data_IF_210099203694
#
_entry.id   IF_210099203694
#
_cell.length_a   1.000
_cell.length_b   1.000
_cell.length_c   1.000
_cell.angle_alpha   90.00
_cell.angle_beta   90.00
_cell.angle_gamma   90.00
#
_symmetry.space_group_name_H-M   'P 1'
#
loop_
_entity.id
_entity.type
_entity.pdbx_description
1 polymer ?
#
# COMPACT_ATOMS: atom_id res chain seq x y z
N UNK A 1 16.22 11.07 -19.15
CA UNK A 1 15.86 9.20 -19.31
C UNK A 1 15.61 8.48 -18.25
N UNK A 2 14.18 7.65 -18.32
CA UNK A 2 13.69 7.21 -17.10
C UNK A 2 15.16 6.34 -15.79
N UNK A 3 14.79 6.34 -14.88
CA UNK A 3 15.81 5.78 -14.11
C UNK A 3 15.94 3.69 -14.06
N UNK A 4 14.60 4.01 -14.69
CA UNK A 4 13.76 2.15 -14.55
C UNK A 4 14.83 1.78 -15.78
N UNK A 5 15.59 0.71 -15.55
CA UNK A 5 16.07 -0.29 -16.91
C UNK A 5 14.52 -0.72 -17.63
N UNK A 6 14.29 -0.49 -19.07
CA UNK A 6 14.20 -0.84 -20.30
C UNK A 6 13.28 -2.56 -20.05
N UNK A 7 13.88 -3.51 -19.30
CA UNK A 7 14.19 -4.65 -19.46
C UNK A 7 13.46 -5.08 -17.79
N UNK A 8 13.08 -3.63 -17.12
CA UNK A 8 12.16 -3.84 -15.93
C UNK A 8 11.00 -4.94 -15.86
N UNK A 9 10.48 -5.74 -15.78
CA UNK A 9 9.27 -6.58 -15.63
C UNK A 9 8.29 -6.20 -14.29
N UNK A 10 6.89 -6.27 -14.08
CA UNK A 10 6.32 -6.05 -12.76
C UNK A 10 5.36 -7.00 -12.88
N UNK A 11 5.85 -8.07 -11.59
CA UNK A 11 4.36 -8.79 -11.66
C UNK A 11 3.62 -8.41 -10.69
N UNK A 12 2.09 -8.42 -10.91
CA UNK A 12 1.11 -7.29 -10.36
C UNK A 12 0.04 -8.98 -9.82
N UNK A 13 0.08 -9.00 -8.73
CA UNK A 13 -1.15 -10.46 -7.94
C UNK A 13 -2.40 -9.98 -7.24
N UNK A 14 -3.50 -9.60 -7.69
CA UNK A 14 -4.84 -9.37 -6.82
C UNK A 14 -5.35 -8.06 -7.38
N UNK A 15 -5.78 -7.35 -6.33
CA UNK A 15 -6.74 -5.92 -6.45
C UNK A 15 -6.78 -5.64 -5.02
N UNK A 16 -6.64 -4.47 -5.33
CA UNK A 16 -6.71 -2.89 -4.46
C UNK A 16 -6.92 -2.16 -4.65
N UNK A 17 -8.18 -1.16 -3.73
CA UNK A 17 -8.07 0.62 -3.89
C UNK A 17 -6.80 0.88 -4.43
N UNK A 18 -5.45 0.47 -3.51
CA UNK A 18 -4.13 0.84 -3.78
C UNK A 18 -3.13 0.89 -5.39
N UNK A 19 -3.57 0.05 -6.05
CA UNK A 19 -3.82 -0.21 -7.56
C UNK A 19 -3.66 0.72 -8.41
N UNK A 20 -4.51 1.26 -8.23
CA UNK A 20 -4.66 2.40 -9.27
C UNK A 20 -3.72 3.67 -9.65
N UNK A 21 -3.40 4.22 -8.07
CA UNK A 21 -2.30 5.21 -7.55
C UNK A 21 -0.97 4.55 -7.91
N UNK A 22 -0.83 3.12 -7.50
CA UNK A 22 0.18 2.54 -7.26
C UNK A 22 0.76 2.53 -8.85
N UNK A 23 0.15 1.69 -9.74
CA UNK A 23 0.68 1.53 -11.13
C UNK A 23 0.24 2.42 -11.81
N UNK A 24 -0.18 3.91 -11.56
CA UNK A 24 -0.18 5.39 -12.44
C UNK A 24 1.39 5.80 -12.57
N UNK A 25 1.81 5.37 -10.75
CA UNK A 25 3.39 6.03 -10.78
C UNK A 25 4.01 5.59 -11.39
N UNK A 26 4.01 4.15 -11.09
CA UNK A 26 4.92 2.66 -11.80
C UNK A 26 5.01 3.17 -13.21
N UNK A 27 4.11 3.21 -14.07
CA UNK A 27 4.06 3.62 -15.47
C UNK A 27 4.80 4.94 -15.57
N UNK A 28 4.47 6.26 -14.99
CA UNK A 28 5.59 7.32 -14.98
C UNK A 28 6.64 7.20 -14.74
N UNK A 29 7.33 7.17 -13.64
CA UNK A 29 8.75 6.38 -13.53
C UNK A 29 9.19 5.51 -14.81
N UNK A 30 8.35 5.24 -15.43
CA UNK A 30 8.87 4.63 -17.06
C UNK A 30 8.91 2.97 -16.91
N UNK A 31 8.35 2.06 -15.96
CA UNK A 31 7.83 0.74 -15.93
C UNK A 31 7.19 0.70 -16.96
N UNK A 32 7.52 -0.76 -18.31
CA UNK A 32 6.79 -0.06 -19.32
C UNK A 32 6.41 -2.21 -19.29
N UNK A 33 7.18 -2.95 -18.58
CA UNK A 33 6.19 -4.48 -18.65
C UNK A 33 5.61 -4.66 -17.48
N UNK A 34 4.36 -5.17 -17.53
CA UNK A 34 3.48 -5.95 -16.75
C UNK A 34 2.78 -7.19 -16.94
N UNK A 35 2.89 -8.17 -15.63
CA UNK A 35 2.06 -9.06 -15.56
C UNK A 35 0.80 -8.82 -14.70
N UNK A 36 -0.33 -9.18 -15.09
CA UNK A 36 -1.14 -9.11 -14.02
C UNK A 36 -1.65 -10.48 -13.81
N UNK A 37 -1.79 -11.11 -12.78
CA UNK A 37 -2.48 -12.42 -11.76
C UNK A 37 -2.99 -12.10 -10.77
N UNK A 38 -4.74 -12.45 -11.25
CA UNK A 38 -5.66 -12.69 -10.67
C UNK A 38 -6.80 -13.86 -11.28
N UNK A 39 -6.97 -14.86 -9.94
CA UNK A 39 -8.08 -15.95 -10.05
C UNK A 39 -9.24 -15.11 -10.10
N UNK A 40 -9.31 -14.06 -9.54
CA UNK A 40 -10.73 -13.40 -10.01
C UNK A 40 -11.47 -12.78 -10.61
N UNK A 41 -12.68 -12.81 -10.26
CA UNK A 41 -13.79 -12.08 -11.41
C UNK A 41 -14.46 -10.38 -10.60
N UNK A 42 -14.60 -9.92 -11.28
CA UNK A 42 -15.19 -8.53 -10.07
C UNK A 42 -16.47 -8.68 -9.97
N UNK A 43 -16.49 -8.67 -8.44
CA UNK A 43 -17.94 -8.69 -8.06
C UNK A 43 -18.65 -6.92 -7.72
N UNK A 44 -19.54 -6.60 -7.01
CA UNK A 44 -20.40 -5.31 -6.56
C UNK A 44 -19.42 -4.46 -5.77
N UNK A 45 -18.35 -5.37 -4.57
CA UNK A 45 -17.82 -4.58 -4.04
C UNK A 45 -16.09 -4.49 -4.63
N UNK A 46 -16.32 -5.22 -5.44
CA UNK A 46 -14.93 -4.92 -5.99
C UNK A 46 -14.89 -4.06 -7.12
N UNK A 47 -15.92 -3.54 -7.62
CA UNK A 47 -16.58 -2.62 -8.71
C UNK A 47 -16.04 -1.10 -7.96
N UNK A 48 -17.40 -1.40 -6.71
CA UNK A 48 -17.27 0.04 -5.76
C UNK A 48 -16.13 0.49 -5.46
N UNK A 49 -15.30 -0.75 -5.19
CA UNK A 49 -13.76 -0.20 -4.24
C UNK A 49 -12.76 0.30 -5.29
N UNK A 50 -13.42 -0.33 -6.45
CA UNK A 50 -12.05 0.26 -7.64
C UNK A 50 -12.53 1.21 -8.83
N UNK A 51 -13.55 1.62 -8.31
CA UNK A 51 -13.76 3.03 -9.42
C UNK A 51 -13.18 3.00 -10.71
N UNK A 52 -11.79 3.40 -10.50
CA UNK A 52 -10.61 3.74 -11.07
C UNK A 52 -10.82 2.53 -12.65
N UNK A 53 -11.21 1.30 -12.21
CA UNK A 53 -11.62 0.41 -13.15
C UNK A 53 -13.47 0.58 -13.86
N UNK A 54 -12.75 1.01 -15.43
CA UNK A 54 -13.68 1.01 -16.58
C UNK A 54 -14.83 -0.08 -17.02
N UNK A 55 -14.57 -1.17 -16.25
CA UNK A 55 -15.14 -3.14 -16.13
C UNK A 55 -16.37 -3.12 -15.20
N UNK A 56 -16.75 -4.29 -16.22
CA UNK A 56 -18.35 -4.48 -15.49
C UNK A 56 -18.09 -5.57 -14.52
N UNK A 57 -19.21 -6.32 -13.53
CA UNK A 57 -19.19 -7.08 -12.88
C UNK A 57 -19.09 -8.69 -13.61
N UNK A 58 -18.22 -9.34 -13.07
CA UNK A 58 -18.14 -10.78 -13.50
C UNK A 58 -17.05 -10.47 -14.22
N UNK A 59 -16.12 -9.33 -14.86
CA UNK A 59 -15.56 -9.64 -15.67
C UNK A 59 -13.99 -9.72 -14.97
N UNK A 60 -12.86 -10.85 -15.89
CA UNK A 60 -11.63 -11.26 -14.92
C UNK A 60 -11.02 -9.31 -14.30
N UNK A 61 -10.71 -10.02 -13.12
CA UNK A 61 -9.76 -8.46 -12.53
C UNK A 61 -8.32 -8.22 -13.30
N UNK A 62 -7.23 -9.62 -13.64
CA UNK A 62 -6.41 -9.07 -14.21
C UNK A 62 -6.59 -8.44 -15.91
N UNK A 63 -7.89 -8.78 -16.61
CA UNK A 63 -7.96 -8.22 -17.95
C UNK A 63 -8.50 -6.68 -18.14
N UNK A 64 -9.09 -6.64 -16.32
CA UNK A 64 -9.99 -5.27 -16.30
C UNK A 64 -8.57 -4.29 -15.87
N UNK A 65 -7.68 -4.64 -15.06
CA UNK A 65 -6.47 -3.83 -14.68
C UNK A 65 -5.79 -3.80 -15.78
N UNK A 66 -5.66 -4.47 -16.44
CA UNK A 66 -4.79 -4.70 -18.16
C UNK A 66 -4.90 -3.79 -19.26
N UNK A 67 -6.82 -3.32 -19.09
CA UNK A 67 -7.24 -2.54 -20.63
C UNK A 67 -7.41 -1.05 -19.64
N UNK A 68 -7.39 -1.06 -18.09
CA UNK A 68 -7.18 0.49 -17.60
C UNK A 68 -5.72 1.07 -17.63
N UNK A 69 -4.93 -0.04 -17.93
CA UNK A 69 -3.28 0.24 -17.85
C UNK A 69 -3.25 0.49 -20.07
N UNK A 70 -3.48 0.11 -20.29
CA UNK A 70 -3.79 0.11 -21.88
C UNK A 70 -4.30 1.47 -22.24
N UNK A 71 -5.03 2.18 -21.66
CA UNK A 71 -4.88 3.77 -21.70
C UNK A 71 -4.32 4.58 -21.27
N UNK A 72 -3.03 4.34 -20.42
CA UNK A 72 -2.38 5.36 -20.01
C UNK A 72 -1.11 5.36 -20.65
N UNK A 73 -0.38 4.35 -21.73
CA UNK A 73 0.37 4.70 -22.53
C UNK A 73 0.34 3.13 -23.50
N UNK A 74 0.64 3.29 -25.13
CA UNK A 74 0.80 2.88 -25.85
C UNK A 74 1.86 1.74 -25.70
N UNK A 75 3.12 2.30 -25.30
CA UNK A 75 4.51 1.56 -24.95
C UNK A 75 4.36 0.43 -24.01
N UNK A 76 3.04 0.50 -23.24
CA UNK A 76 3.22 -0.73 -22.40
C UNK A 76 2.85 -2.07 -22.87
N UNK A 77 3.53 -2.91 -22.46
CA UNK A 77 3.16 -4.39 -22.62
C UNK A 77 2.87 -5.21 -21.24
N UNK A 78 1.83 -5.56 -21.30
CA UNK A 78 0.64 -6.17 -20.17
C UNK A 78 0.34 -7.40 -20.89
N UNK A 79 0.51 -8.49 -19.63
CA UNK A 79 -0.28 -9.55 -19.69
C UNK A 79 -0.97 -9.92 -18.77
N UNK A 80 -1.95 -10.52 -19.12
CA UNK A 80 -2.82 -11.44 -18.11
C UNK A 80 -2.64 -12.82 -17.59
N UNK A 81 -3.16 -13.24 -16.68
CA UNK A 81 -2.69 -14.32 -16.07
C UNK A 81 -4.08 -14.29 -15.25
N UNK A 82 -4.94 -15.40 -15.29
CA UNK A 82 -6.20 -15.53 -14.87
C UNK A 82 -6.22 -17.39 -14.05
N UNK A 83 -5.09 -17.79 -14.09
CA UNK A 83 -4.93 -19.17 -13.65
C UNK A 83 -5.23 -19.04 -12.38
N UNK A 84 -5.70 -19.82 -11.25
CA UNK A 84 -5.59 -19.95 -9.50
C UNK A 84 -4.22 -19.97 -9.03
N UNK A 85 -3.90 -18.75 -7.80
CA UNK A 85 -2.89 -18.02 -7.60
C UNK A 85 -2.37 -19.12 -6.95
N UNK A 86 -2.58 -20.26 -6.31
CA UNK A 86 -1.94 -21.66 -5.98
C UNK A 86 -1.33 -22.57 -6.53
N UNK A 87 -1.64 -22.56 -7.69
CA UNK A 87 -1.40 -23.26 -8.47
C UNK A 87 -0.70 -22.82 -9.80
N UNK A 88 -0.42 -21.57 -9.82
CA UNK A 88 0.63 -20.54 -10.57
C UNK A 88 1.93 -20.40 -9.57
N UNK A 89 1.56 -20.16 -8.13
CA UNK A 89 2.85 -19.94 -7.26
C UNK A 89 3.50 -21.19 -7.10
N UNK A 90 2.80 -22.27 -6.77
CA UNK A 90 3.14 -23.88 -6.83
C UNK A 90 4.31 -23.98 -8.31
N UNK A 91 3.39 -24.32 -9.57
CA UNK A 91 3.86 -24.50 -10.51
C UNK A 91 4.56 -23.88 -11.97
N UNK A 92 4.66 -22.21 -11.06
CA UNK A 92 5.46 -21.46 -12.20
C UNK A 92 6.97 -20.57 -11.44
N UNK A 93 7.23 -21.15 -10.54
CA UNK A 93 8.29 -20.75 -9.46
C UNK A 93 9.64 -20.08 -10.07
N UNK A 94 9.90 -20.86 -11.68
CA UNK A 94 11.08 -20.32 -12.43
C UNK A 94 10.46 -18.89 -13.03
N UNK A 95 9.38 -18.91 -13.60
CA UNK A 95 8.90 -17.41 -14.16
C UNK A 95 8.57 -16.64 -13.59
N UNK A 96 8.65 -16.84 -11.94
CA UNK A 96 8.42 -15.63 -11.14
C UNK A 96 9.68 -15.30 -10.39
N UNK A 97 10.66 -15.95 -10.61
CA UNK A 97 12.14 -15.48 -10.49
C UNK A 97 12.56 -13.80 -10.87
N UNK A 98 12.04 -14.29 -12.46
CA UNK A 98 12.52 -13.86 -13.86
C UNK A 98 11.91 -12.22 -13.35
N UNK A 99 10.83 -11.87 -12.95
CA UNK A 99 10.60 -10.27 -12.45
C UNK A 99 11.41 -9.65 -11.78
N UNK A 100 11.32 -8.33 -12.20
CA UNK A 100 12.26 -7.77 -11.42
C UNK A 100 12.18 -7.12 -10.06
N UNK A 101 10.51 -7.17 -9.70
CA UNK A 101 9.82 -6.50 -8.86
C UNK A 101 8.09 -7.79 -8.82
N UNK A 102 7.53 -7.81 -7.64
CA UNK A 102 6.77 -8.54 -7.42
C UNK A 102 5.58 -7.82 -6.41
N UNK A 103 4.45 -7.34 -6.74
CA UNK A 103 3.68 -6.43 -6.08
C UNK A 103 2.33 -7.26 -5.93
N UNK A 104 1.77 -7.75 -4.52
CA UNK A 104 0.65 -8.38 -4.11
C UNK A 104 -0.40 -6.96 -3.70
N UNK A 105 -1.80 -7.02 -4.20
CA UNK A 105 -2.46 -6.51 -3.96
C UNK A 105 -3.68 -7.09 -3.39
N UNK A 106 -4.08 -6.51 -1.97
CA UNK A 106 -4.74 -7.85 -1.36
C UNK A 106 -4.70 -8.98 -1.55
N UNK A 107 -4.03 -10.00 -1.61
CA UNK A 107 -3.96 -11.36 -1.62
C UNK A 107 -4.07 -12.30 -0.18
N UNK A 108 -4.04 -13.44 -0.47
CA UNK A 108 -4.12 -14.54 1.15
C UNK A 108 -2.80 -14.46 1.73
N UNK A 109 -2.61 -14.53 2.57
CA UNK A 109 -1.40 -14.64 3.43
C UNK A 109 -0.54 -15.91 2.92
N UNK A 110 -1.24 -16.87 2.40
CA UNK A 110 -0.56 -17.99 1.94
C UNK A 110 0.48 -17.79 0.46
N UNK A 111 -0.04 -17.47 -0.38
CA UNK A 111 -0.15 -16.68 -1.18
C UNK A 111 1.26 -15.95 -1.25
N UNK A 112 1.12 -14.58 -0.40
CA UNK A 112 2.26 -14.02 -0.31
C UNK A 112 3.42 -14.86 0.50
N UNK A 113 3.21 -15.21 1.32
CA UNK A 113 4.22 -16.04 1.79
C UNK A 113 4.95 -16.96 0.44
N UNK A 114 4.45 -17.91 0.54
CA UNK A 114 4.70 -18.68 -0.89
C UNK A 114 5.49 -18.15 -1.95
N UNK A 115 5.30 -16.58 -2.51
CA UNK A 115 5.92 -15.64 -3.33
C UNK A 115 6.94 -14.85 -2.19
N UNK A 116 7.37 -14.99 -1.41
CA UNK A 116 8.13 -14.54 -0.29
C UNK A 116 8.86 -15.39 -0.51
N UNK A 117 9.01 -16.32 -0.62
CA UNK A 117 10.10 -18.08 -0.06
C UNK A 117 10.62 -17.58 -1.61
N UNK A 118 10.04 -17.62 -2.54
CA UNK A 118 10.80 -17.92 -3.59
C UNK A 118 11.41 -16.71 -4.29
N UNK A 119 11.03 -15.68 -3.70
CA UNK A 119 11.47 -14.06 -4.53
C UNK A 119 12.96 -14.15 -3.65
N UNK A 120 12.88 -14.15 -2.15
CA UNK A 120 13.96 -14.19 -1.05
C UNK A 120 15.10 -14.69 -1.57
N UNK A 121 14.84 -16.32 -1.72
CA UNK A 121 15.60 -16.85 -2.28
C UNK A 121 16.59 -16.54 -3.54
N UNK A 122 16.23 -15.83 -4.64
CA UNK A 122 16.09 -15.46 -5.89
C UNK A 122 16.83 -13.94 -5.81
N UNK A 123 16.89 -13.39 -4.77
CA UNK A 123 17.19 -11.85 -4.54
C UNK A 123 16.24 -11.14 -5.43
N UNK A 124 15.18 -11.79 -5.52
CA UNK A 124 14.50 -10.51 -5.72
C UNK A 124 13.77 -9.75 -4.57
N UNK A 125 12.95 -8.32 -5.01
CA UNK A 125 11.87 -7.93 -4.18
C UNK A 125 10.62 -8.26 -4.53
N UNK A 126 9.99 -8.35 -3.20
CA UNK A 126 8.72 -8.19 -2.91
C UNK A 126 7.73 -7.20 -2.25
N UNK A 127 6.64 -6.92 -2.42
CA UNK A 127 5.80 -5.94 -2.14
C UNK A 127 4.74 -5.98 -2.01
N UNK A 128 3.96 -6.05 -0.62
CA UNK A 128 2.81 -6.25 -0.08
C UNK A 128 2.40 -5.23 0.05
N UNK A 129 0.75 -5.15 -0.23
CA UNK A 129 0.01 -3.98 0.11
C UNK A 129 -1.37 -4.30 0.22
N UNK A 130 -1.81 -4.22 1.44
CA UNK A 130 -3.62 -3.99 1.60
C UNK A 130 -4.06 -2.98 2.54
N UNK A 131 -5.65 -2.66 1.87
CA UNK A 131 -6.24 -1.68 2.33
C UNK A 131 -7.80 -2.27 2.84
N UNK A 132 -7.59 -3.22 4.07
CA UNK A 132 -8.86 -3.45 4.39
C UNK A 132 -9.09 -3.49 5.62
N UNK A 133 -10.25 -2.75 6.28
CA UNK A 133 -10.96 -2.51 7.48
C UNK A 133 -9.50 -1.60 8.21
N UNK A 134 -9.30 -1.67 9.08
CA UNK A 134 -8.54 -0.77 10.22
C UNK A 134 -7.00 -1.42 9.47
N UNK A 135 -6.59 -2.06 8.58
CA UNK A 135 -5.05 -2.57 8.20
C UNK A 135 -5.12 -1.99 7.09
N UNK A 136 -4.24 -0.53 6.98
CA UNK A 136 -3.60 -0.25 6.04
C UNK A 136 -2.22 -0.87 6.30
N UNK A 137 -1.67 -1.43 4.99
CA UNK A 137 -0.19 -2.22 5.27
C UNK A 137 0.31 -2.18 4.16
N UNK A 138 1.73 -1.69 4.17
CA UNK A 138 2.30 -1.67 3.31
C UNK A 138 3.84 -2.52 4.03
N UNK A 139 4.57 -3.57 3.15
CA UNK A 139 5.72 -3.78 3.35
C UNK A 139 6.07 -4.52 2.39
N UNK A 140 8.09 -4.37 2.30
CA UNK A 140 8.77 -4.32 1.57
C UNK A 140 9.34 -5.77 1.72
N UNK A 141 10.00 -7.10 1.33
CA UNK A 141 10.68 -7.57 0.99
C UNK A 141 11.95 -7.93 0.19
N UNK A 142 13.05 -7.75 0.79
CA UNK A 142 14.32 -7.71 -0.44
C UNK A 142 15.36 -8.70 0.61
N UNK A 143 16.63 -9.51 -0.31
CA UNK A 143 17.35 -9.85 0.29
C UNK A 143 18.73 -8.96 0.72
N UNK A 144 18.78 -8.38 -0.48
CA UNK A 144 20.12 -7.37 -0.30
C UNK A 144 19.77 -6.14 -1.19
N UNK A 145 19.59 -4.88 -0.06
CA UNK A 145 19.39 -3.40 -1.08
C UNK A 145 20.44 -2.74 -1.16
N UNK A 146 20.73 -2.78 -2.24
CA UNK A 146 22.19 -1.48 -2.75
C UNK A 146 21.17 0.19 -2.94
N UNK A 147 21.62 0.92 -1.91
CA UNK A 147 21.15 2.33 -2.05
C UNK A 147 22.45 3.30 -2.65
N UNK A 148 22.28 3.87 -3.98
CA UNK A 148 23.45 4.40 -4.90
C UNK A 148 23.17 5.83 -4.84
N UNK A 149 22.66 6.13 -4.17
CA UNK A 149 21.62 8.00 -4.12
C UNK A 149 22.80 8.94 -3.40
N UNK A 150 23.62 7.88 -2.43
CA UNK A 150 24.81 8.97 -1.62
C UNK A 150 25.56 9.42 -2.00
N UNK A 151 26.66 9.68 -1.85
CA UNK A 151 28.17 9.36 -2.56
C UNK A 151 29.28 8.01 -2.23
N UNK A 152 28.45 7.65 -1.37
CA UNK A 152 28.63 5.92 -0.92
C UNK A 152 27.26 5.60 -0.78
N UNK A 153 28.16 3.86 -1.62
CA UNK A 153 27.03 3.14 -1.78
C UNK A 153 26.68 2.31 -0.21
N UNK A 154 25.37 2.41 0.28
CA UNK A 154 25.07 1.68 1.42
C UNK A 154 24.28 0.54 1.05
N UNK A 155 25.05 -0.50 1.77
CA UNK A 155 24.64 -2.03 1.32
C UNK A 155 23.47 -2.07 3.32
N UNK A 156 21.88 -2.44 2.29
CA UNK A 156 20.91 -2.68 3.79
C UNK A 156 21.21 -4.70 3.97
N UNK A 157 20.88 -5.49 4.76
CA UNK A 157 20.62 -6.86 4.43
C UNK A 157 19.22 -6.72 4.83
N UNK A 158 18.27 -8.05 4.47
CA UNK A 158 17.14 -8.12 3.69
C UNK A 158 16.25 -8.17 5.15
N UNK A 159 15.22 -8.50 4.98
CA UNK A 159 14.50 -7.90 6.02
C UNK A 159 12.94 -9.51 5.39
N UNK A 160 13.44 -10.62 5.42
CA UNK A 160 12.40 -11.75 4.95
C UNK A 160 11.13 -11.37 5.85
N UNK A 161 9.78 -11.66 5.10
CA UNK A 161 8.54 -11.34 5.41
C UNK A 161 8.08 -12.33 6.36
N UNK A 162 8.69 -13.18 7.16
CA UNK A 162 8.42 -13.99 8.29
C UNK A 162 8.27 -13.05 9.29
N UNK A 163 9.69 -12.19 9.50
CA UNK A 163 10.21 -11.55 10.57
C UNK A 163 9.18 -10.34 10.78
N UNK A 164 9.00 -10.08 11.82
CA UNK A 164 8.19 -8.65 11.95
C UNK A 164 9.25 -7.41 11.36
N UNK A 165 8.04 -6.65 11.04
CA UNK A 165 8.98 -4.95 10.29
C UNK A 165 9.24 -4.97 11.08
N UNK A 166 10.17 -3.31 10.66
CA UNK A 166 11.50 -2.70 11.33
C UNK A 166 10.86 -1.82 12.04
N UNK A 167 10.39 -1.88 13.78
CA UNK A 167 10.27 -0.99 14.85
C UNK A 167 10.04 0.48 14.72
N UNK A 168 8.68 1.50 14.75
CA UNK A 168 8.63 2.29 14.58
C UNK A 168 10.07 3.36 15.16
N UNK A 169 11.23 3.69 14.62
CA UNK A 169 12.09 4.66 14.98
C UNK A 169 11.64 5.94 14.17
N UNK A 170 12.40 7.01 15.20
CA UNK A 170 12.33 8.37 14.91
C UNK A 170 13.16 8.62 13.19
N UNK A 171 14.11 7.30 13.25
CA UNK A 171 14.68 7.44 11.43
C UNK A 171 13.29 7.33 10.59
N UNK A 172 12.71 5.73 11.28
CA UNK A 172 11.98 5.65 9.87
C UNK A 172 10.72 6.36 9.98
N UNK A 173 10.35 7.09 11.14
CA UNK A 173 9.28 8.09 10.74
C UNK A 173 9.51 9.33 10.16
N UNK A 174 10.94 9.87 9.99
CA UNK A 174 11.31 10.73 9.23
C UNK A 174 11.50 9.98 7.76
N UNK A 175 11.66 9.19 7.43
CA UNK A 175 11.47 8.54 5.91
C UNK A 175 9.84 8.27 5.74
N UNK A 176 9.29 7.54 6.40
CA UNK A 176 7.86 7.82 6.28
C UNK A 176 7.47 9.26 5.89
N UNK A 177 7.98 10.13 6.77
CA UNK A 177 7.44 11.60 6.49
C UNK A 177 7.89 12.08 5.36
N UNK A 178 9.37 12.22 4.91
CA UNK A 178 9.30 12.57 3.83
C UNK A 178 9.16 12.06 2.22
N UNK A 179 8.84 10.38 2.63
CA UNK A 179 8.44 9.91 1.53
C UNK A 179 6.89 10.41 1.34
N UNK A 180 6.44 10.53 2.27
CA UNK A 180 4.94 11.06 2.32
C UNK A 180 4.47 12.64 1.79
N UNK A 181 5.26 13.46 1.94
CA UNK A 181 5.17 14.77 1.60
C UNK A 181 5.54 15.30 0.16
N UNK A 182 6.64 13.81 -0.64
CA UNK A 182 7.24 14.00 -1.78
C UNK A 182 5.51 13.06 -2.53
N UNK A 183 4.98 12.43 -2.04
CA UNK A 183 3.84 11.43 -2.14
C UNK A 183 2.63 12.03 -3.08
N UNK A 184 1.96 12.81 -1.92
CA UNK A 184 0.90 13.62 -1.48
C UNK A 184 0.55 15.07 -1.25
N UNK A 185 -0.39 15.74 -1.62
CA UNK A 185 -0.15 16.55 -1.32
C UNK A 185 -1.30 17.42 0.10
N UNK A 186 -0.04 17.62 1.25
CA UNK A 186 -0.52 17.54 2.34
C UNK A 186 -1.14 18.77 2.70
N UNK A 187 -0.94 19.59 1.73
CA UNK A 187 -1.94 21.57 1.87
C UNK A 187 -3.65 21.11 1.53
N UNK A 188 -3.74 19.73 0.91
CA UNK A 188 -5.44 19.26 0.51
C UNK A 188 -6.26 19.39 2.22
N UNK A 189 -7.31 20.40 2.37
CA UNK A 189 -8.09 20.18 2.80
C UNK A 189 -8.31 18.54 3.00
N UNK A 190 -9.05 18.13 2.31
CA UNK A 190 -9.17 16.43 2.17
C UNK A 190 -8.78 15.50 2.49
N UNK A 191 -7.35 15.94 2.67
CA UNK A 191 -5.93 15.32 2.95
C UNK A 191 -5.60 15.06 4.32
N UNK A 192 -5.83 16.29 4.79
CA UNK A 192 -5.88 16.46 6.25
C UNK A 192 -6.92 16.45 7.31
N UNK A 193 -8.37 16.58 6.55
CA UNK A 193 -9.61 15.75 7.43
C UNK A 193 -9.24 13.76 7.10
N UNK A 194 -8.50 13.61 5.73
CA UNK A 194 -8.40 12.29 5.87
C UNK A 194 -7.59 11.44 7.61
N UNK A 195 -6.44 12.24 6.94
CA UNK A 195 -4.93 12.18 8.47
C UNK A 195 -5.71 12.39 9.76
N UNK A 196 -6.33 13.53 10.08
CA UNK A 196 -7.52 13.30 11.36
C UNK A 196 -8.19 12.07 11.49
N UNK A 197 -9.10 11.56 10.44
CA UNK A 197 -9.71 10.05 11.08
C UNK A 197 -8.97 9.18 11.28
N UNK A 198 -8.18 8.77 10.33
CA UNK A 198 -7.15 8.03 10.27
C UNK A 198 -6.36 7.95 11.55
N UNK A 199 -5.68 8.93 12.24
CA UNK A 199 -5.25 9.18 13.23
C UNK A 199 -5.77 8.94 14.49
N UNK A 200 -7.24 9.55 15.09
CA UNK A 200 -7.72 9.73 15.66
C UNK A 200 -8.57 8.31 15.90
N UNK A 201 -9.14 7.76 14.73
CA UNK A 201 -9.31 6.31 14.64
C UNK A 201 -8.69 5.44 15.01
N UNK A 202 -7.11 5.36 14.61
CA UNK A 202 -6.35 4.10 14.79
C UNK A 202 -5.96 4.48 16.35
N UNK A 203 -5.64 5.70 17.09
CA UNK A 203 -5.79 6.06 18.81
C UNK A 203 -6.87 5.04 19.39
N UNK A 204 -8.35 5.88 19.02
CA UNK A 204 -9.40 5.14 19.88
C UNK A 204 -9.25 3.17 19.86
N UNK A 205 -9.18 2.92 18.38
CA UNK A 205 -9.00 1.57 18.07
C UNK A 205 -7.89 0.77 19.18
N UNK A 206 -6.95 1.10 19.31
CA UNK A 206 -5.74 0.52 20.18
C UNK A 206 -6.44 0.74 21.50
N UNK A 207 -6.87 1.68 22.14
CA UNK A 207 -7.47 1.85 23.25
C UNK A 207 -8.76 0.81 23.55
N UNK A 208 -9.40 0.48 22.36
CA UNK A 208 -10.54 -0.02 22.54
C UNK A 208 -9.71 -1.70 22.57
N UNK A 209 -8.71 -2.42 21.86
CA UNK A 209 -9.31 -3.24 20.81
C UNK A 209 -7.26 -4.04 21.95
N UNK A 210 -7.00 -2.82 22.67
CA UNK A 210 -5.58 -3.53 23.29
C UNK A 210 -4.75 -4.36 23.03
N UNK A 211 -4.64 -4.49 21.19
CA UNK A 211 -3.34 -4.97 20.48
C UNK A 211 -2.93 -6.15 20.62
N UNK A 212 -2.92 -7.35 20.38
CA UNK A 212 -1.80 -8.32 20.05
C UNK A 212 -2.20 -8.20 18.61
N UNK A 213 -1.08 -7.85 18.15
CA UNK A 213 -0.75 -8.13 16.12
C UNK A 213 -0.96 -9.46 15.38
N UNK A 214 -1.48 -8.82 13.86
CA UNK A 214 -1.18 -9.81 12.93
C UNK A 214 -2.31 -11.65 12.95
N UNK A 215 -2.89 -11.78 13.34
CA UNK A 215 -3.74 -13.24 12.94
C UNK A 215 -4.98 -13.19 13.43
N UNK A 216 -6.08 -12.77 13.33
CA UNK A 216 -7.51 -12.42 14.06
C UNK A 216 -8.53 -11.78 12.53
N UNK A 217 -9.22 -12.88 11.75
CA UNK A 217 -10.55 -12.45 10.84
C UNK A 217 -11.32 -12.19 11.14
N UNK A 218 -11.44 -11.54 12.67
CA UNK A 218 -13.37 -10.88 13.04
C UNK A 218 -12.56 -9.74 12.63
N UNK A 219 -13.92 -9.45 11.72
CA UNK A 219 -14.41 -7.99 11.56
C UNK A 219 -14.27 -7.05 12.48
N UNK A 220 -12.84 -5.83 12.80
CA UNK A 220 -12.55 -5.20 13.69
C UNK A 220 -13.10 -3.71 13.69
N UNK A 221 -14.80 -3.55 13.97
CA UNK A 221 -14.84 -2.53 14.09
C UNK A 221 -15.06 -1.30 14.97
N UNK A 222 -15.60 0.10 15.20
CA UNK A 222 -14.91 1.26 16.31
C UNK A 222 -16.59 1.52 15.87
N UNK A 223 -17.98 0.92 15.33
CA UNK A 223 -19.37 1.15 15.29
C UNK A 223 -19.29 1.34 16.88
N UNK A 224 -20.42 2.35 17.23
CA UNK A 224 -20.66 3.34 18.46
C UNK A 224 -19.85 4.06 19.28
N UNK A 225 -18.49 3.85 18.52
CA UNK A 225 -17.16 4.79 18.94
C UNK A 225 -17.05 6.28 18.35
N UNK A 226 -17.74 6.38 17.62
CA UNK A 226 -17.77 7.67 16.80
C UNK A 226 -17.85 9.06 17.41
N UNK A 227 -18.51 9.04 18.53
CA UNK A 227 -18.22 10.23 19.53
C UNK A 227 -16.76 10.35 20.25
N UNK A 228 -16.35 9.16 20.25
CA UNK A 228 -14.88 9.05 20.79
C UNK A 228 -13.80 9.44 19.45
N UNK A 229 -13.90 9.64 18.51
CA UNK A 229 -12.95 9.37 17.40
C UNK A 229 -13.44 10.73 17.18
N UNK A 230 -14.50 11.60 17.15
CA UNK A 230 -14.48 13.40 16.72
C UNK A 230 -14.25 13.86 18.34
N UNK A 231 -14.28 13.17 19.47
CA UNK A 231 -14.26 14.21 20.65
C UNK A 231 -12.25 14.24 20.10
N UNK A 232 -11.41 12.62 19.33
CA UNK A 232 -10.27 13.35 19.95
C UNK A 232 -10.01 14.18 18.47
N UNK A 233 -10.52 14.17 17.45
CA UNK A 233 -10.47 14.86 16.65
C UNK A 233 -10.34 16.47 16.45
N UNK A 234 -11.41 16.89 17.70
CA UNK A 234 -11.89 18.41 17.89
C UNK A 234 -10.20 18.55 18.67
N UNK A 235 -9.70 18.04 19.50
CA UNK A 235 -8.82 18.24 20.48
C UNK A 235 -7.46 18.42 19.88
N UNK A 236 -7.03 17.38 18.30
CA UNK A 236 -6.14 17.22 17.75
C UNK A 236 -6.05 18.76 16.49
N UNK A 237 -7.69 19.19 15.84
CA UNK A 237 -7.32 20.45 15.48
C UNK A 237 -6.96 21.86 16.49
N UNK A 238 -7.62 22.09 17.59
CA UNK A 238 -7.13 22.88 18.93
C UNK A 238 -5.35 22.78 18.77
N UNK A 239 -4.92 21.76 19.24
CA UNK A 239 -3.64 21.45 19.70
C UNK A 239 -2.69 21.80 18.66
N UNK A 240 -3.02 21.83 17.58
CA UNK A 240 -2.60 21.96 16.11
C UNK A 240 -2.73 22.65 15.25
N UNK A 241 -3.68 23.54 15.84
CA UNK A 241 -3.97 25.02 14.99
C UNK A 241 -4.22 24.91 13.72
N UNK A 242 -5.22 23.67 13.43
CA UNK A 242 -5.83 23.35 12.50
C UNK A 242 -6.87 23.47 11.83
N UNK A 243 -6.83 25.30 11.86
CA UNK A 243 -8.35 26.01 12.28
C UNK A 243 -9.25 26.01 11.02
N UNK A 244 -9.04 25.29 10.06
CA UNK A 244 -9.16 24.82 8.47
C UNK A 244 -9.54 23.61 8.35
N UNK A 245 -9.47 23.08 9.18
CA UNK A 245 -9.72 21.49 8.88
C UNK A 245 -11.36 21.38 9.18
N UNK A 246 -11.66 20.75 8.18
CA UNK A 246 -13.22 20.55 8.28
C UNK A 246 -13.07 18.81 8.33
N UNK A 247 -13.59 18.12 8.96
CA UNK A 247 -13.80 16.64 8.72
C UNK A 247 -15.38 16.48 8.87
N UNK A 248 -15.98 15.66 7.96
CA UNK A 248 -17.28 15.42 7.50
C UNK A 248 -17.38 13.72 8.45
N UNK A 249 -18.55 14.17 9.24
CA UNK A 249 -19.12 13.08 10.09
C UNK A 249 -19.34 11.67 9.36
N UNK A 250 -19.61 11.78 7.64
CA UNK A 250 -19.75 10.53 7.20
C UNK A 250 -18.61 9.89 7.30
N UNK A 251 -17.50 10.65 6.68
CA UNK A 251 -15.75 9.89 7.26
C UNK A 251 -15.99 9.02 8.76
N UNK A 252 -15.46 9.96 9.19
CA UNK A 252 -15.89 9.22 11.09
C UNK A 252 -16.83 8.15 10.66
N UNK A 253 -18.39 8.12 10.52
CA UNK A 253 -18.88 6.64 10.46
C UNK A 253 -18.21 5.87 9.33
N UNK A 254 -18.27 5.86 8.25
CA UNK A 254 -17.58 5.08 7.59
C UNK A 254 -16.67 4.55 7.80
N UNK A 255 -15.69 5.45 8.19
CA UNK A 255 -14.00 4.49 9.40
C UNK A 255 -14.61 3.79 10.20
N UNK A 256 -15.53 4.25 11.11
CA UNK A 256 -15.47 3.21 12.08
C UNK A 256 -16.51 1.86 11.77
N UNK A 257 -17.44 2.40 10.54
CA UNK A 257 -18.53 1.14 10.69
C UNK A 257 -17.31 0.10 10.03
N UNK A 258 -16.19 0.60 9.02
CA UNK A 258 -15.69 -0.06 8.06
C UNK A 258 -13.96 -0.27 7.79
N UNK A 259 -13.78 0.46 8.75
CA UNK A 259 -12.19 0.67 8.50
C UNK A 259 -11.81 1.37 7.90
N UNK A 260 -10.39 1.73 7.85
CA UNK A 260 -9.59 2.71 7.20
C UNK A 260 -9.88 2.31 5.46
N UNK A 261 -9.70 0.96 5.05
CA UNK A 261 -10.13 0.74 3.62
C UNK A 261 -11.31 1.27 2.75
N UNK A 262 -11.97 1.53 3.71
CA UNK A 262 -13.22 2.09 2.94
C UNK A 262 -13.46 3.75 3.14
N UNK A 263 -12.04 4.69 3.55
CA UNK A 263 -11.92 5.69 3.17
C UNK A 263 -11.17 6.72 1.87
N UNK A 264 -12.04 7.21 1.21
CA UNK A 264 -11.50 7.14 -0.20
C UNK A 264 -10.07 7.06 -0.33
N UNK A 265 -9.29 8.19 0.55
CA UNK A 265 -7.86 8.47 0.12
C UNK A 265 -7.07 7.63 1.01
N UNK A 266 -7.50 6.44 1.39
CA UNK A 266 -6.73 5.22 1.69
C UNK A 266 -6.13 4.69 0.55
N UNK A 267 -6.68 4.10 0.03
CA UNK A 267 -6.19 3.38 -2.05
C UNK A 267 -4.92 4.59 -2.28
N UNK A 268 -5.48 5.63 -2.64
CA UNK A 268 -4.43 6.85 -2.96
C UNK A 268 -3.20 7.06 -1.64
N UNK A 269 -2.95 6.88 -0.71
CA UNK A 269 -2.07 6.65 0.46
C UNK A 269 -1.31 5.65 -0.12
N UNK A 270 -1.55 4.59 0.11
CA UNK A 270 -1.07 3.22 0.06
C UNK A 270 -0.77 2.91 -1.56
N UNK A 271 -1.16 3.36 -1.89
CA UNK A 271 -0.60 2.96 -3.85
C UNK A 271 0.18 3.88 -3.92
N UNK A 272 0.28 5.52 -3.56
CA UNK A 272 1.59 6.39 -3.46
C UNK A 272 2.75 5.80 -3.22
N UNK A 273 2.46 5.55 -2.05
CA UNK A 273 4.03 4.43 -0.73
C UNK A 273 4.23 3.47 -1.81
N UNK A 274 2.88 2.24 -1.83
CA UNK A 274 3.63 1.11 -2.44
C UNK A 274 4.61 1.38 -3.67
N UNK A 275 4.30 2.45 -4.34
CA UNK A 275 5.30 2.66 -5.96
C UNK A 275 6.15 3.51 -5.31
N UNK A 276 6.41 4.09 -4.36
CA UNK A 276 7.58 5.15 -4.09
C UNK A 276 8.63 4.29 -3.23
N UNK A 277 8.10 3.10 -2.99
CA UNK A 277 9.14 1.74 -2.49
C UNK A 277 9.48 0.84 -3.49
N UNK A 278 8.52 0.95 -4.28
CA UNK A 278 9.02 -0.25 -5.99
C UNK A 278 10.41 0.76 -6.76
N UNK A 279 9.54 2.01 -6.71
CA UNK A 279 10.85 2.73 -7.98
C UNK A 279 12.25 2.69 -6.78
N UNK A 280 11.91 2.77 -5.53
CA UNK A 280 13.23 3.04 -5.03
C UNK A 280 14.18 1.49 -4.86
N UNK A 281 13.39 0.22 -4.44
CA UNK A 281 13.96 -0.68 -4.80
C UNK A 281 14.65 -1.00 -6.63
N UNK A 282 13.62 -0.93 -7.40
CA UNK A 282 13.66 -0.61 -9.18
C UNK A 282 15.27 -0.29 -9.45
N UNK A 283 15.04 1.22 -8.50
CA UNK A 283 16.00 1.84 -8.61
C UNK A 283 17.80 2.19 -8.41
N UNK A 284 17.45 1.40 -7.52
CA UNK A 284 18.57 1.21 -6.18
C UNK A 284 18.81 3.01 -5.50
N UNK A 285 18.14 3.36 -5.79
CA UNK A 285 17.93 5.11 -5.09
C UNK A 285 17.07 5.22 -4.36
N UNK A 286 17.82 5.47 -3.11
CA UNK A 286 16.97 5.78 -1.47
C UNK A 286 17.52 4.42 -0.92
N UNK A 287 16.96 4.86 0.41
CA UNK A 287 16.38 3.68 1.64
C UNK A 287 14.90 3.26 1.14
N UNK A 288 14.59 1.99 1.34
CA UNK A 288 13.38 1.39 1.62
C UNK A 288 12.80 1.83 3.03
N UNK A 289 11.53 2.34 2.95
CA UNK A 289 10.42 2.18 4.09
C UNK A 289 10.34 1.18 5.28
N UNK A 290 10.27 -0.74 4.20
CA UNK A 290 9.72 -1.44 4.81
C UNK A 290 8.79 -1.35 5.77
N UNK A 291 7.97 -0.65 5.68
CA UNK A 291 6.79 -0.28 6.63
C UNK A 291 5.72 0.94 5.92
N UNK A 292 4.54 0.40 5.83
CA UNK A 292 3.44 1.57 6.44
C UNK A 292 1.98 1.14 6.66
N UNK A 293 2.15 1.95 8.10
CA UNK A 293 1.14 1.62 8.56
C UNK A 293 0.38 2.95 8.54
N UNK A 294 -1.20 3.14 7.90
CA UNK A 294 -1.59 4.35 8.13
C UNK A 294 -1.52 5.52 8.90
N UNK A 295 -1.67 4.81 10.26
CA UNK A 295 -1.99 5.75 11.34
C UNK A 295 -0.44 6.19 11.34
N UNK A 296 0.90 5.35 11.44
CA UNK A 296 2.01 5.99 11.74
C UNK A 296 2.45 6.90 10.63
N UNK A 297 1.58 6.85 9.52
CA UNK A 297 1.64 8.04 7.89
C UNK A 297 0.98 8.95 8.58
N UNK A 298 -0.70 9.29 9.09
CA UNK A 298 -0.58 10.36 9.52
C UNK A 298 -0.79 10.98 10.92
N UNK A 299 0.69 10.07 11.73
CA UNK A 299 0.90 10.64 12.96
C UNK A 299 2.58 11.16 12.42
N UNK A 300 3.29 10.68 11.49
CA UNK A 300 3.97 11.56 10.87
C UNK A 300 4.06 12.55 9.79
N UNK A 301 2.66 12.88 9.73
CA UNK A 301 2.16 13.89 8.46
C UNK A 301 1.70 15.14 9.35
N UNK A 302 1.00 14.68 10.44
CA UNK A 302 0.58 15.96 11.71
C UNK A 302 1.15 16.10 12.60
N UNK A 303 2.55 15.62 13.11
CA UNK A 303 3.78 16.13 13.63
C UNK A 303 3.09 15.54 14.89
N UNK A 304 2.53 14.50 15.22
CA UNK A 304 2.27 13.52 16.15
C UNK A 304 3.49 12.18 16.65
N UNK A 305 3.87 12.30 17.61
CA UNK A 305 4.92 10.92 18.02
C UNK A 305 3.55 9.67 17.62
N UNK A 306 4.31 8.95 16.96
CA UNK A 306 3.28 7.99 16.35
C UNK A 306 2.87 7.14 17.59
N UNK A 307 2.15 6.29 17.97
CA UNK A 307 1.99 5.58 18.77
C UNK A 307 2.32 3.88 18.41
N UNK A 308 3.29 3.95 19.50
CA UNK A 308 3.76 2.28 19.26
C UNK A 308 2.71 1.05 19.42
#
# INVERSE_FOLDING_TARGET
>A
MSPISADTSVLVVGLDPAGAECLSRLVEAGVKRFTILSDKRLDETEVAGNEWLSASIGEPVAEAIAGWLSTRSQELTVTTRTEDLSAFVEGSADEIRQFSLVITLCVPREIELALGKILFEASRPLIITRSNEFHGKMRSQFRVHKDTSGPETVVLEGVELENRPEPPTMEKCERVRKAFAAAVDLSSPEMISFLLVVYASGSVFQTVQGYPAAHRPAAVSLAGHEAKVEAMIRKLIEEKGLTHAVVDQEAIKTCCAHGWGALPLAGTVLGAFTATEAIILLTSSGRPLNTVPLNLAAGSALHIPALL
#
